data_IF_180469262283
#
_entry.id   IF_180469262283
#
_cell.length_a   1.000
_cell.length_b   1.000
_cell.length_c   1.000
_cell.angle_alpha   90.00
_cell.angle_beta   90.00
_cell.angle_gamma   90.00
#
_symmetry.space_group_name_H-M   'P 1'
#
loop_
_entity.id
_entity.type
_entity.pdbx_description
1 polymer ?
#
# COMPACT_ATOMS: atom_id res chain seq x y z
N UNK A 1 -13.00 -13.05 -30.48
CA UNK A 1 -11.32 -12.98 -30.22
C UNK A 1 -11.65 -11.55 -29.26
N UNK A 2 -12.43 -11.74 -28.14
CA UNK A 2 -11.94 -10.26 -26.98
C UNK A 2 -10.88 -9.97 -26.06
N UNK A 3 -10.02 -9.64 -26.73
CA UNK A 3 -9.06 -8.91 -25.51
C UNK A 3 -9.06 -8.38 -24.24
N UNK A 4 -9.75 -8.73 -23.57
CA UNK A 4 -10.15 -8.16 -22.41
C UNK A 4 -9.23 -8.27 -21.02
N UNK A 5 -8.38 -8.60 -21.45
CA UNK A 5 -7.25 -8.96 -20.01
C UNK A 5 -6.19 -7.85 -19.34
N UNK A 6 -6.42 -6.99 -20.10
CA UNK A 6 -5.17 -5.58 -19.28
C UNK A 6 -5.86 -4.53 -18.65
N UNK A 7 -7.17 -4.40 -18.46
CA UNK A 7 -7.72 -2.93 -17.69
C UNK A 7 -8.08 -3.37 -16.18
N UNK A 8 -8.17 -4.29 -15.54
CA UNK A 8 -7.90 -5.25 -14.75
C UNK A 8 -6.51 -4.52 -13.71
N UNK A 9 -5.31 -4.48 -14.51
CA UNK A 9 -4.27 -4.63 -13.65
C UNK A 9 -3.63 -3.16 -13.27
N UNK A 10 -4.49 -1.79 -13.59
CA UNK A 10 -4.10 -0.59 -13.52
C UNK A 10 -5.17 0.25 -11.98
N UNK A 11 -5.68 -0.58 -11.80
CA UNK A 11 -6.96 -0.04 -10.79
C UNK A 11 -6.06 -0.11 -9.16
N UNK A 12 -5.48 -1.25 -9.02
CA UNK A 12 -4.69 -0.81 -7.79
C UNK A 12 -3.18 0.26 -8.40
N UNK A 13 -3.16 1.21 -8.35
CA UNK A 13 -2.11 2.07 -8.93
C UNK A 13 -1.22 1.75 -7.76
N UNK A 14 -0.13 1.48 -8.28
CA UNK A 14 0.40 0.51 -6.94
C UNK A 14 1.40 1.60 -5.48
N UNK A 15 1.06 1.35 -4.49
CA UNK A 15 1.76 2.00 -3.34
C UNK A 15 3.12 0.46 -3.45
N UNK A 16 3.91 1.91 -4.11
CA UNK A 16 5.27 1.38 -4.18
C UNK A 16 5.85 1.43 -3.45
N UNK A 17 6.81 0.27 -2.81
CA UNK A 17 7.94 0.29 -1.95
C UNK A 17 9.23 0.66 -2.35
N UNK A 18 9.78 2.07 -2.04
CA UNK A 18 10.84 2.13 -2.38
C UNK A 18 11.99 1.95 -1.14
N UNK A 19 13.45 1.37 -1.44
CA UNK A 19 13.95 1.09 -0.45
C UNK A 19 15.04 1.69 -0.22
N UNK A 20 15.80 2.16 1.10
CA UNK A 20 17.33 2.45 0.83
C UNK A 20 18.12 2.07 1.98
N UNK A 21 19.74 1.58 1.75
CA UNK A 21 20.39 0.84 3.13
C UNK A 21 21.20 2.13 3.86
N UNK A 22 20.82 1.88 5.06
CA UNK A 22 21.75 2.85 6.03
C UNK A 22 23.47 2.56 5.83
N UNK A 23 24.17 3.62 6.17
CA UNK A 23 25.51 3.28 6.68
C UNK A 23 25.85 1.94 7.41
N UNK A 24 24.63 1.76 8.75
CA UNK A 24 25.56 0.62 9.55
C UNK A 24 24.42 -0.71 8.88
N UNK A 25 24.30 -0.67 7.74
CA UNK A 25 23.45 -1.88 6.79
C UNK A 25 22.29 -2.56 7.19
N UNK A 26 21.54 -1.10 7.84
CA UNK A 26 19.98 -1.92 7.94
C UNK A 26 19.19 -1.25 6.76
N UNK A 27 17.83 -2.17 6.76
CA UNK A 27 16.81 -1.49 5.60
C UNK A 27 16.29 -0.78 5.88
N UNK A 28 15.99 0.26 4.80
CA UNK A 28 14.57 1.44 5.67
C UNK A 28 13.50 0.70 3.46
N UNK A 29 11.93 0.47 4.15
CA UNK A 29 11.36 0.55 3.43
C UNK A 29 10.39 1.36 3.32
N UNK A 30 10.12 2.43 2.01
CA UNK A 30 9.00 3.52 2.44
C UNK A 30 8.14 3.20 1.17
N UNK A 31 6.89 3.97 1.29
CA UNK A 31 5.85 3.93 0.49
C UNK A 31 5.61 5.69 0.50
N UNK A 32 6.02 6.20 -0.35
CA UNK A 32 5.87 7.31 -0.41
C UNK A 32 4.75 8.08 -0.86
N UNK A 33 3.78 6.79 -0.94
CA UNK A 33 2.13 8.18 -1.43
C UNK A 33 1.30 7.71 -0.44
N UNK A 34 2.59 7.56 1.26
CA UNK A 34 1.53 7.61 1.58
C UNK A 34 2.62 8.18 3.58
N UNK A 35 2.31 9.76 3.63
CA UNK A 35 3.20 10.23 4.13
C UNK A 35 3.46 9.76 5.33
N UNK A 36 4.90 9.37 6.24
CA UNK A 36 4.99 8.22 7.32
C UNK A 36 4.68 7.18 7.28
N UNK A 37 4.63 6.55 6.27
CA UNK A 37 5.05 5.01 6.32
C UNK A 37 6.03 5.21 5.23
N UNK A 38 7.49 4.22 6.68
CA UNK A 38 8.53 3.73 6.44
C UNK A 38 8.55 2.85 7.69
N UNK A 39 9.43 1.85 7.07
CA UNK A 39 10.12 0.75 8.15
C UNK A 39 11.41 0.41 7.88
N UNK A 40 11.65 0.11 8.91
CA UNK A 40 13.47 -0.69 9.33
C UNK A 40 13.78 -2.20 9.33
N UNK A 41 14.07 -2.64 8.60
CA UNK A 41 15.10 -3.87 9.22
C UNK A 41 16.26 -4.59 8.88
N UNK A 42 16.66 -5.39 9.44
CA UNK A 42 18.04 -6.11 9.34
C UNK A 42 18.12 -6.84 7.69
N UNK A 43 17.13 -7.07 7.06
CA UNK A 43 17.06 -7.64 5.83
C UNK A 43 16.01 -6.93 5.40
N UNK A 44 16.45 -6.42 3.76
CA UNK A 44 15.10 -6.18 2.60
C UNK A 44 13.83 -6.65 2.95
N UNK A 45 14.21 -7.95 2.87
CA UNK A 45 12.54 -8.77 2.87
C UNK A 45 11.42 -8.27 4.42
N UNK A 46 12.78 -7.85 5.65
CA UNK A 46 12.07 -7.90 7.07
C UNK A 46 11.36 -6.51 7.23
N UNK A 47 12.06 -5.30 6.04
CA UNK A 47 11.71 -3.91 6.05
C UNK A 47 10.18 -4.07 5.28
N UNK A 48 10.32 -4.95 4.02
CA UNK A 48 9.33 -5.05 2.83
C UNK A 48 8.37 -5.63 4.03
N UNK A 49 8.43 -6.36 4.83
CA UNK A 49 7.48 -6.65 5.83
C UNK A 49 6.51 -5.77 6.46
N UNK A 50 7.45 -4.92 7.71
CA UNK A 50 7.34 -4.28 8.22
C UNK A 50 6.54 -3.15 7.99
N UNK A 51 7.17 -2.69 6.41
CA UNK A 51 5.76 -0.96 6.01
C UNK A 51 4.89 -1.71 4.96
N UNK A 52 4.43 -2.57 4.88
CA UNK A 52 2.97 -3.16 4.64
C UNK A 52 2.66 -3.40 6.00
N UNK A 53 2.56 -3.37 7.21
CA UNK A 53 2.12 -3.60 8.10
C UNK A 53 1.83 -2.61 8.83
N UNK A 54 2.49 -1.06 8.33
CA UNK A 54 2.31 0.43 8.69
C UNK A 54 1.42 1.24 7.72
N UNK A 55 1.64 0.78 6.63
CA UNK A 55 0.49 0.94 5.35
C UNK A 55 -1.16 0.03 5.73
N UNK A 56 -1.05 -0.98 6.10
CA UNK A 56 -2.35 -1.33 6.24
C UNK A 56 -2.93 -0.53 7.31
N UNK A 57 -1.93 -0.01 8.39
CA UNK A 57 -2.38 0.46 9.83
C UNK A 57 -3.22 2.13 9.32
N UNK A 58 -2.30 2.35 8.56
CA UNK A 58 -2.66 4.02 8.41
C UNK A 58 -3.43 3.97 7.21
N UNK A 59 -3.73 2.92 6.39
CA UNK A 59 -4.69 3.11 5.91
C UNK A 59 -6.30 2.88 6.32
N UNK A 60 -6.08 1.79 7.51
CA UNK A 60 -6.96 1.69 8.74
C UNK A 60 -7.81 3.09 9.18
N UNK A 61 -6.58 3.67 9.68
CA UNK A 61 -6.92 4.52 10.60
C UNK A 61 -7.73 5.76 9.39
N UNK A 62 -7.09 6.23 8.21
CA UNK A 62 -7.79 7.13 7.28
C UNK A 62 -9.54 6.72 7.39
N UNK A 63 -9.51 5.89 7.14
CA UNK A 63 -11.07 4.93 6.98
C UNK A 63 -11.66 5.37 8.44
N UNK A 64 -10.96 5.41 9.16
CA UNK A 64 -11.90 5.83 10.63
C UNK A 64 -12.12 7.02 10.36
N UNK A 65 -11.33 7.82 10.35
CA UNK A 65 -11.56 9.46 10.26
C UNK A 65 -12.57 10.16 8.91
N UNK A 66 -13.01 8.85 8.16
CA UNK A 66 -14.02 9.36 7.29
C UNK A 66 -12.86 9.69 5.94
N UNK A 67 -11.54 9.81 5.90
CA UNK A 67 -11.03 10.04 4.56
C UNK A 67 -11.00 9.15 3.90
N UNK A 68 -12.07 8.35 2.78
CA UNK A 68 -11.62 7.44 2.32
C UNK A 68 -10.86 7.81 1.24
N UNK A 69 -9.60 6.76 1.14
CA UNK A 69 -8.66 6.62 0.05
C UNK A 69 -9.18 5.54 -0.57
N UNK A 70 -9.24 6.43 -2.28
CA UNK A 70 -10.29 5.56 -3.35
C UNK A 70 -9.39 4.13 -3.31
N UNK A 71 -7.80 4.21 -3.17
CA UNK A 71 -7.79 2.62 -3.17
C UNK A 71 -8.21 1.38 -2.52
N UNK A 72 -8.70 1.96 -1.20
CA UNK A 72 -9.08 1.28 0.15
C UNK A 72 -10.62 0.13 -0.55
N UNK A 73 -11.13 1.68 -0.87
CA UNK A 73 -12.72 1.00 -1.26
C UNK A 73 -12.95 -0.18 -2.59
N UNK A 74 -11.45 -0.11 -3.61
CA UNK A 74 -11.49 -1.07 -4.19
C UNK A 74 -10.90 -2.77 -3.90
N UNK A 75 -10.68 -2.69 -2.89
CA UNK A 75 -9.68 -3.72 -1.90
C UNK A 75 -11.57 -4.74 -1.91
N UNK A 76 -12.41 -4.04 -1.32
CA UNK A 76 -13.20 -4.57 -0.86
C UNK A 76 -14.74 -4.63 -2.08
N UNK A 77 -14.39 -4.41 -2.99
CA UNK A 77 -15.28 -4.92 -4.21
C UNK A 77 -17.30 -4.50 -3.55
N UNK A 78 -16.61 -3.04 -2.67
CA UNK A 78 -18.69 -3.48 -2.68
C UNK A 78 -19.57 -2.54 -3.91
N UNK A 79 -20.37 -3.65 -4.69
CA UNK A 79 -21.29 -2.85 -5.15
C UNK A 79 -22.00 -2.44 -4.21
N UNK A 80 -22.45 -0.82 -4.42
CA UNK A 80 -23.77 -0.60 -3.32
C UNK A 80 -24.93 -1.39 -3.87
N UNK A 81 -25.76 -1.92 -3.26
CA UNK A 81 -26.89 -2.56 -3.21
C UNK A 81 -27.77 -1.15 -3.40
N UNK A 82 -28.01 -0.44 -4.67
CA UNK A 82 -28.96 0.82 -4.69
C UNK A 82 -30.38 -0.04 -4.21
N UNK A 83 -30.99 0.64 -3.62
CA UNK A 83 -32.47 0.84 -3.43
C UNK A 83 -32.86 1.44 -4.25
#
# INVERSE_FOLDING_TARGET
>A
MIKRTKQNKALLSSLTVEFDREEDGRWIAEVPKLSGVMAYGTTKREALQRVYAVALRTLADRVEEGNMFTPVSRLFGYGVAGR
#
